data_IF_664473619649
#
_entry.id   IF_664473619649
#
_cell.length_a   1.000
_cell.length_b   1.000
_cell.length_c   1.000
_cell.angle_alpha   90.00
_cell.angle_beta   90.00
_cell.angle_gamma   90.00
#
_symmetry.space_group_name_H-M   'P 1'
#
loop_
_entity.id
_entity.type
_entity.pdbx_description
1 polymer ?
#
# COMPACT_ATOMS: atom_id res chain seq x y z
N UNK A 1 13.43 -29.84 2.32
CA UNK A 1 12.28 -29.09 1.79
C UNK A 1 12.58 -27.20 2.74
N UNK A 2 13.18 -26.80 1.80
CA UNK A 2 13.40 -25.58 2.37
C UNK A 2 12.43 -24.37 1.85
N UNK A 3 11.13 -24.11 2.52
CA UNK A 3 10.11 -23.23 1.60
C UNK A 3 11.29 -21.60 2.12
N UNK A 4 11.49 -21.13 1.01
CA UNK A 4 12.65 -20.27 0.89
C UNK A 4 11.54 -19.70 -0.40
N UNK A 5 10.60 -19.01 0.14
CA UNK A 5 9.33 -18.23 -0.33
C UNK A 5 10.19 -16.93 -1.12
N UNK A 6 10.25 -15.86 -2.35
CA UNK A 6 10.67 -14.85 -2.68
C UNK A 6 10.33 -13.65 -1.62
N UNK A 7 9.25 -13.80 -0.96
CA UNK A 7 8.47 -12.71 0.43
C UNK A 7 9.71 -12.26 0.53
N UNK A 8 10.09 -13.31 1.34
CA UNK A 8 11.30 -13.18 2.64
C UNK A 8 12.74 -11.91 2.31
N UNK A 9 12.73 -11.74 0.90
CA UNK A 9 14.03 -11.29 0.48
C UNK A 9 14.21 -9.89 1.10
N UNK A 10 13.27 -9.16 1.64
CA UNK A 10 13.27 -8.10 2.04
C UNK A 10 13.33 -7.65 3.23
N UNK A 11 13.32 -8.87 4.44
CA UNK A 11 13.95 -8.90 5.47
C UNK A 11 15.65 -9.42 5.74
N UNK A 12 15.93 -8.63 6.50
CA UNK A 12 17.74 -8.58 6.41
C UNK A 12 17.75 -10.29 6.74
N UNK A 13 18.84 -11.38 6.13
CA UNK A 13 18.80 -12.47 5.99
C UNK A 13 19.49 -13.17 7.28
N UNK A 14 20.32 -11.65 7.84
CA UNK A 14 21.54 -11.78 8.80
C UNK A 14 20.24 -11.94 10.11
N UNK A 15 19.04 -11.35 10.25
CA UNK A 15 18.35 -11.61 11.57
C UNK A 15 17.79 -12.63 11.27
N UNK A 16 17.43 -13.38 10.41
CA UNK A 16 16.56 -14.44 10.26
C UNK A 16 17.42 -15.80 10.64
N UNK A 17 18.73 -15.45 10.06
CA UNK A 17 19.90 -16.40 10.32
C UNK A 17 20.72 -16.61 11.99
N UNK A 18 20.59 -15.20 12.29
CA UNK A 18 20.58 -14.87 13.84
C UNK A 18 19.54 -16.01 14.59
N UNK A 19 18.25 -15.88 14.64
CA UNK A 19 17.19 -16.40 14.71
C UNK A 19 17.27 -18.04 14.81
N UNK A 20 17.62 -18.26 14.14
CA UNK A 20 17.77 -19.65 13.74
C UNK A 20 18.82 -19.87 14.11
N UNK A 21 19.77 -19.53 14.34
CA UNK A 21 21.31 -20.02 15.44
C UNK A 21 20.93 -19.65 16.72
N UNK A 22 20.04 -19.03 17.41
CA UNK A 22 19.28 -19.03 18.91
C UNK A 22 18.42 -20.05 19.11
N UNK A 23 18.08 -21.15 17.96
CA UNK A 23 17.15 -22.28 18.42
C UNK A 23 15.47 -21.85 17.65
N UNK A 24 15.52 -20.80 17.96
CA UNK A 24 13.96 -20.51 17.32
C UNK A 24 13.32 -21.47 16.52
N UNK A 25 12.25 -21.67 16.87
CA UNK A 25 11.05 -22.48 15.86
C UNK A 25 10.72 -21.74 14.45
N UNK A 26 10.46 -22.15 13.39
CA UNK A 26 10.12 -21.69 12.09
C UNK A 26 8.87 -20.81 12.36
N UNK A 27 7.51 -21.16 13.21
CA UNK A 27 7.07 -20.63 13.66
C UNK A 27 6.85 -19.52 14.53
N UNK A 28 8.08 -19.80 15.63
CA UNK A 28 8.53 -18.61 16.86
C UNK A 28 8.82 -17.07 15.78
N UNK A 29 9.83 -17.95 14.79
CA UNK A 29 10.97 -16.71 14.34
C UNK A 29 9.83 -15.90 12.96
N UNK A 30 8.48 -16.63 12.32
CA UNK A 30 8.09 -15.82 11.26
C UNK A 30 6.71 -14.73 12.26
N UNK A 31 6.80 -15.14 13.27
CA UNK A 31 5.42 -13.85 14.18
C UNK A 31 6.75 -13.31 14.97
N UNK A 32 7.78 -13.00 15.53
CA UNK A 32 8.38 -12.40 16.57
C UNK A 32 9.28 -11.66 15.87
N UNK A 33 9.89 -12.17 14.16
CA UNK A 33 11.04 -11.38 13.49
C UNK A 33 10.57 -11.05 12.31
N UNK A 34 9.82 -11.78 11.67
CA UNK A 34 9.81 -11.70 10.25
C UNK A 34 8.70 -10.90 9.84
N UNK A 35 7.54 -11.31 10.96
CA UNK A 35 5.82 -10.35 10.89
C UNK A 35 5.96 -8.73 10.99
N UNK A 36 6.80 -8.42 12.11
CA UNK A 36 6.69 -6.99 12.78
C UNK A 36 7.84 -6.43 11.75
N UNK A 37 8.88 -6.94 11.27
CA UNK A 37 9.53 -6.50 10.08
C UNK A 37 9.00 -6.24 8.23
N UNK A 38 7.86 -7.09 8.29
CA UNK A 38 7.38 -7.39 6.79
C UNK A 38 5.56 -6.02 6.84
N UNK A 39 5.62 -5.56 8.89
CA UNK A 39 3.96 -4.64 8.94
C UNK A 39 4.20 -3.47 7.79
N UNK A 40 5.70 -2.69 8.08
CA UNK A 40 5.18 -1.56 7.28
C UNK A 40 5.79 -1.58 5.75
N UNK A 41 5.96 -2.68 5.03
CA UNK A 41 6.00 -2.96 3.93
C UNK A 41 4.31 -3.70 3.17
N UNK A 42 3.72 -4.21 3.67
CA UNK A 42 2.35 -4.47 3.72
C UNK A 42 1.70 -3.15 3.35
N UNK A 43 1.77 -2.42 4.46
CA UNK A 43 0.86 -0.60 4.98
C UNK A 43 1.04 -0.07 3.47
N UNK A 44 2.57 -0.27 2.88
CA UNK A 44 2.88 0.29 1.93
C UNK A 44 2.09 -0.31 0.57
N UNK A 45 1.94 -1.59 0.73
CA UNK A 45 1.43 -2.21 -0.47
C UNK A 45 -0.17 -1.86 -0.91
N UNK A 46 -0.74 -1.93 0.75
CA UNK A 46 -1.84 -1.76 1.07
C UNK A 46 -2.07 -0.36 0.48
N UNK A 47 -1.45 0.84 0.65
CA UNK A 47 -1.59 2.02 0.24
C UNK A 47 -1.58 2.44 -1.27
N UNK A 48 -0.50 1.84 -1.59
CA UNK A 48 -0.73 1.93 -3.47
C UNK A 48 -2.07 1.43 -3.93
N UNK A 49 -2.30 -0.06 -3.33
CA UNK A 49 -3.94 -0.74 -3.79
C UNK A 49 -5.26 -0.03 -3.70
N UNK A 50 -5.02 0.63 -2.87
CA UNK A 50 -6.24 1.47 -2.50
C UNK A 50 -6.22 2.55 -3.35
N UNK A 51 -5.08 3.81 -3.97
CA UNK A 51 -4.93 4.40 -4.54
C UNK A 51 -5.75 4.07 -6.39
N UNK A 52 -5.21 2.85 -6.32
CA UNK A 52 -4.81 1.77 -7.44
C UNK A 52 -6.61 1.55 -8.00
N UNK A 53 -7.23 1.47 -6.97
CA UNK A 53 -8.54 0.59 -6.89
C UNK A 53 -9.64 1.75 -7.33
N UNK A 54 -9.11 3.12 -6.30
CA UNK A 54 -9.99 4.56 -6.27
C UNK A 54 -9.74 4.68 -7.98
N UNK A 55 -8.88 4.64 -8.83
CA UNK A 55 -8.82 4.71 -10.15
C UNK A 55 -9.59 3.91 -10.75
N UNK A 56 -9.70 2.86 -10.41
CA UNK A 56 -10.31 1.42 -11.30
C UNK A 56 -11.63 2.07 -11.34
N UNK A 57 -12.15 2.29 -9.83
CA UNK A 57 -13.68 2.62 -9.27
C UNK A 57 -13.98 3.77 -10.01
N UNK A 58 -13.28 4.85 -10.41
CA UNK A 58 -13.54 6.00 -11.55
C UNK A 58 -14.11 5.42 -12.82
N UNK A 59 -13.37 4.63 -13.61
CA UNK A 59 -13.88 3.58 -14.79
C UNK A 59 -14.91 2.43 -14.35
N UNK A 60 -14.97 2.30 -13.65
CA UNK A 60 -16.13 1.53 -13.28
C UNK A 60 -17.60 1.98 -13.54
N UNK A 61 -17.57 3.21 -13.96
CA UNK A 61 -18.59 4.35 -14.14
C UNK A 61 -19.41 3.78 -15.01
N UNK A 62 -18.28 3.69 -16.60
CA UNK A 62 -18.83 2.66 -17.90
C UNK A 62 -19.53 1.44 -17.57
N UNK A 63 -19.84 0.35 -16.38
CA UNK A 63 -20.35 -0.67 -16.56
C UNK A 63 -21.50 -0.53 -15.40
N UNK A 64 -22.21 1.21 -15.17
CA UNK A 64 -22.82 1.16 -14.20
C UNK A 64 -22.75 1.24 -13.05
N UNK A 65 -21.42 1.07 -12.37
CA UNK A 65 -21.17 1.33 -11.25
C UNK A 65 -21.87 2.55 -10.40
N UNK A 66 -22.00 3.45 -11.33
CA UNK A 66 -22.05 5.09 -10.24
C UNK A 66 -20.31 5.92 -10.13
N UNK A 67 -21.56 6.90 -8.90
CA UNK A 67 -20.14 7.52 -8.03
C UNK A 67 -19.50 8.58 -8.42
N UNK A 68 -18.21 8.88 -8.63
CA UNK A 68 -17.80 9.98 -8.77
C UNK A 68 -17.37 10.10 -10.13
N UNK A 69 -16.70 9.00 -10.76
CA UNK A 69 -16.37 8.94 -11.93
C UNK A 69 -17.64 9.31 -13.61
N UNK A 70 -18.77 8.94 -12.88
CA UNK A 70 -20.12 9.51 -13.57
C UNK A 70 -19.42 10.80 -13.98
N UNK A 71 -19.00 11.84 -13.39
CA UNK A 71 -19.05 13.36 -13.83
C UNK A 71 -17.70 13.37 -14.84
N UNK A 72 -16.70 12.45 -14.67
CA UNK A 72 -15.68 12.48 -15.66
C UNK A 72 -16.71 11.95 -17.10
N UNK A 73 -17.30 11.05 -16.65
CA UNK A 73 -17.94 10.17 -17.97
C UNK A 73 -18.98 10.80 -18.65
N UNK A 74 -19.69 11.39 -18.34
CA UNK A 74 -20.69 12.40 -18.50
C UNK A 74 -20.27 13.67 -18.98
N UNK A 75 -18.85 14.25 -18.63
CA UNK A 75 -18.11 15.46 -19.33
C UNK A 75 -17.55 14.99 -20.43
N UNK A 76 -17.04 13.64 -20.65
CA UNK A 76 -16.29 13.41 -21.90
C UNK A 76 -17.36 12.69 -22.85
N UNK A 77 -18.88 12.17 -22.58
CA UNK A 77 -19.77 12.24 -23.31
C UNK A 77 -20.49 13.47 -23.77
N UNK A 78 -20.23 14.52 -23.57
CA UNK A 78 -20.64 15.74 -23.73
C UNK A 78 -19.93 17.07 -24.11
N UNK A 79 -18.58 15.98 -24.43
CA UNK A 79 -17.25 17.09 -24.91
C UNK A 79 -17.56 17.99 -24.01
N UNK A 80 -17.44 18.09 -22.82
CA UNK A 80 -17.79 19.32 -21.69
C UNK A 80 -16.40 18.97 -20.71
N UNK A 81 -15.59 19.96 -20.80
CA UNK A 81 -14.07 20.20 -20.54
C UNK A 81 -14.28 20.18 -18.83
N UNK A 82 -15.29 21.60 -18.56
CA UNK A 82 -15.42 21.68 -17.04
C UNK A 82 -16.05 20.76 -16.47
N UNK A 83 -16.34 20.02 -16.98
CA UNK A 83 -17.59 18.60 -15.45
C UNK A 83 -16.35 17.72 -15.80
N UNK A 84 -15.53 17.40 -17.02
CA UNK A 84 -14.58 16.54 -16.80
C UNK A 84 -13.51 17.10 -15.91
N UNK A 85 -12.94 17.76 -15.35
CA UNK A 85 -12.14 18.76 -14.80
C UNK A 85 -12.80 18.59 -13.06
N UNK A 86 -14.15 19.15 -13.34
CA UNK A 86 -14.63 18.74 -11.67
C UNK A 86 -14.50 17.64 -11.48
N UNK A 87 -14.79 16.49 -12.12
CA UNK A 87 -14.89 15.22 -11.78
C UNK A 87 -13.47 14.51 -11.28
N UNK A 88 -12.67 14.90 -12.12
CA UNK A 88 -10.89 14.56 -12.23
C UNK A 88 -10.64 15.11 -10.93
N UNK A 89 -10.84 16.42 -10.42
CA UNK A 89 -10.45 17.16 -9.04
C UNK A 89 -11.02 16.10 -7.98
N UNK A 90 -12.42 16.18 -7.67
CA UNK A 90 -13.15 15.33 -6.81
C UNK A 90 -12.53 14.11 -6.64
N UNK A 91 -12.17 13.28 -7.75
CA UNK A 91 -11.88 11.61 -8.20
C UNK A 91 -10.23 11.40 -7.56
N UNK A 92 -9.44 12.91 -7.71
CA UNK A 92 -8.34 12.87 -7.14
C UNK A 92 -8.07 13.21 -5.86
N UNK A 93 -9.22 14.25 -5.42
CA UNK A 93 -9.11 14.92 -3.72
C UNK A 93 -9.40 13.90 -2.72
N UNK A 94 -10.32 12.55 -2.84
CA UNK A 94 -10.85 11.25 -2.50
C UNK A 94 -9.37 10.71 -2.52
N UNK A 95 -8.55 10.46 -3.77
CA UNK A 95 -7.62 9.50 -3.93
C UNK A 95 -6.45 10.04 -2.63
N UNK A 96 -6.36 11.31 -2.32
CA UNK A 96 -5.41 11.66 -1.84
C UNK A 96 -5.74 11.73 -0.49
N UNK A 97 -6.82 12.11 -0.19
CA UNK A 97 -7.26 11.93 1.28
C UNK A 97 -7.30 10.19 2.08
N UNK A 98 -7.88 9.44 1.21
CA UNK A 98 -7.60 8.22 1.43
C UNK A 98 -6.17 7.87 1.36
N UNK A 99 -5.14 7.89 0.31
CA UNK A 99 -3.93 8.02 0.65
C UNK A 99 -3.20 8.43 1.92
N UNK A 100 -3.50 9.66 2.15
CA UNK A 100 -3.17 10.10 3.33
C UNK A 100 -3.53 9.83 4.45
N UNK A 101 -4.87 9.60 4.96
CA UNK A 101 -5.14 8.59 5.70
C UNK A 101 -4.41 7.74 5.85
N UNK A 102 -4.21 6.23 4.99
CA UNK A 102 -3.32 5.44 4.93
C UNK A 102 -2.14 5.55 5.41
N UNK A 103 -1.46 6.99 4.94
CA UNK A 103 0.20 7.23 5.67
C UNK A 103 0.19 7.54 7.02
N UNK A 104 -1.22 7.91 7.71
CA UNK A 104 -1.81 8.46 9.16
C UNK A 104 -1.27 7.31 9.53
N UNK A 105 -2.25 5.98 9.20
CA UNK A 105 -2.42 4.54 9.74
C UNK A 105 -0.56 4.15 9.72
N UNK A 106 -0.32 4.27 8.86
CA UNK A 106 1.18 3.38 8.77
C UNK A 106 2.35 4.33 9.66
N UNK A 107 2.10 5.61 9.94
CA UNK A 107 3.11 5.90 11.02
C UNK A 107 2.64 5.70 12.28
N UNK A 108 0.86 4.96 12.66
CA UNK A 108 0.74 4.92 14.10
C UNK A 108 1.24 3.11 13.68
N UNK A 109 1.24 3.02 13.19
CA UNK A 109 1.40 1.12 13.60
C UNK A 109 3.12 0.95 12.69
N UNK A 110 4.03 1.60 12.52
CA UNK A 110 5.27 1.18 12.44
C UNK A 110 6.16 2.01 13.86
N UNK A 111 6.44 1.35 14.81
CA UNK A 111 7.39 1.48 15.58
C UNK A 111 8.45 1.99 14.79
N UNK A 112 9.45 2.86 15.21
CA UNK A 112 10.52 3.60 14.63
C UNK A 112 11.97 2.66 14.59
N UNK A 113 11.41 1.45 14.68
CA UNK A 113 12.43 0.68 14.35
C UNK A 113 13.40 0.20 12.93
N UNK A 114 12.41 0.52 12.11
CA UNK A 114 12.40 0.80 10.52
C UNK A 114 13.60 2.05 9.90
N UNK A 115 13.16 3.12 10.69
CA UNK A 115 13.57 4.89 10.53
C UNK A 115 15.18 4.51 9.84
N UNK A 116 16.21 3.44 10.88
CA UNK A 116 17.37 3.46 10.93
C UNK A 116 18.43 2.47 9.82
N UNK A 117 17.82 1.84 9.13
CA UNK A 117 18.29 1.45 8.10
C UNK A 117 18.49 2.63 6.48
N UNK A 118 17.51 2.92 6.33
CA UNK A 118 17.55 4.40 5.20
C UNK A 118 18.63 5.13 5.55
N UNK A 119 19.29 5.55 6.61
CA UNK A 119 20.17 6.71 7.11
C UNK A 119 21.81 6.44 6.76
N UNK A 120 22.06 4.42 6.81
CA UNK A 120 23.48 4.59 6.81
C UNK A 120 23.44 3.95 5.48
N UNK A 121 22.65 4.00 4.19
CA UNK A 121 23.10 3.37 2.86
C UNK A 121 23.39 4.95 1.97
N UNK A 122 23.47 6.02 2.43
CA UNK A 122 23.52 7.53 1.78
C UNK A 122 25.28 7.98 2.66
#
# INVERSE_FOLDING_TARGET
>A
MSISTPFIKNVPSALVDAGRGMGMSKWKLLREVEIPLAIPLIIAGLRTAAVMNIGVAAIATYIGAGGLGVYIQQGIARVYPEMILSGAILVSLLAIIVDGGMALLERITTPEGIKVQRKLSR
#
